data_IF_460542893891
#
_entry.id   IF_460542893891
#
_cell.length_a   1.000
_cell.length_b   1.000
_cell.length_c   1.000
_cell.angle_alpha   90.00
_cell.angle_beta   90.00
_cell.angle_gamma   90.00
#
_symmetry.space_group_name_H-M   'P 1'
#
loop_
_entity.id
_entity.type
_entity.pdbx_description
1 polymer ?
#
# COMPACT_ATOMS: atom_id res chain seq x y z
N UNK A 1 4.60 -6.44 -10.09
CA UNK A 1 3.91 -5.27 -9.23
C UNK A 1 3.95 -5.33 -7.59
N UNK A 2 4.24 -4.52 -6.60
CA UNK A 2 4.57 -4.28 -5.69
C UNK A 2 3.52 -3.87 -4.75
N UNK A 3 3.16 -4.84 -3.70
CA UNK A 3 1.59 -4.38 -3.08
C UNK A 3 2.36 -3.81 -1.79
N UNK A 4 2.05 -2.46 -1.23
CA UNK A 4 2.18 -1.51 -0.37
C UNK A 4 0.90 -0.92 -0.07
N UNK A 5 0.07 -2.14 1.02
CA UNK A 5 -0.74 -1.98 1.42
C UNK A 5 -1.18 -1.46 2.82
N UNK A 6 -0.11 -0.85 3.26
CA UNK A 6 -0.47 -0.46 4.67
C UNK A 6 -1.41 0.53 5.06
N UNK A 7 -2.31 1.05 6.01
CA UNK A 7 -3.20 1.81 6.32
C UNK A 7 -2.75 3.48 5.69
N UNK A 8 -3.30 4.05 5.17
CA UNK A 8 -2.80 5.58 4.97
C UNK A 8 -2.44 6.22 6.63
N UNK A 9 -1.38 6.84 6.97
CA UNK A 9 -0.88 7.67 8.02
C UNK A 9 -0.34 6.46 9.24
N UNK A 10 0.08 5.12 8.93
CA UNK A 10 0.64 4.29 10.00
C UNK A 10 1.88 3.71 9.23
N UNK A 11 2.19 3.87 8.37
CA UNK A 11 3.74 4.01 7.53
C UNK A 11 4.77 4.81 7.25
N UNK A 12 5.76 5.02 8.45
CA UNK A 12 6.51 6.09 7.97
C UNK A 12 6.99 6.42 6.86
N UNK A 13 7.67 5.06 6.45
CA UNK A 13 8.66 5.40 5.40
C UNK A 13 8.42 4.05 4.18
N UNK A 14 9.46 2.75 4.61
CA UNK A 14 8.99 1.82 4.00
C UNK A 14 10.67 1.50 3.11
N UNK A 15 11.13 0.33 2.94
CA UNK A 15 12.37 0.43 2.36
C UNK A 15 12.20 -0.49 0.72
N UNK A 16 10.96 -1.46 1.34
CA UNK A 16 10.57 -2.56 0.33
C UNK A 16 9.98 -1.64 -1.04
N UNK A 17 9.52 -0.83 -1.04
CA UNK A 17 8.64 -0.31 -2.19
C UNK A 17 10.06 0.05 -3.32
N UNK A 18 10.59 1.28 -2.54
CA UNK A 18 11.65 1.68 -3.49
C UNK A 18 12.78 0.77 -3.95
N UNK A 19 13.33 -0.49 -3.18
CA UNK A 19 13.48 -1.49 -3.79
C UNK A 19 12.70 -2.06 -5.15
N UNK A 20 11.64 -2.42 -5.16
CA UNK A 20 10.79 -2.85 -6.05
C UNK A 20 10.78 -1.98 -6.95
N UNK A 21 10.78 -0.69 -7.05
CA UNK A 21 10.71 0.00 -7.88
C UNK A 21 11.38 -0.03 -8.98
N UNK A 22 13.05 0.29 -7.98
CA UNK A 22 14.30 -0.09 -9.09
C UNK A 22 14.67 -1.10 -9.72
N UNK A 23 14.23 -2.38 -9.11
CA UNK A 23 13.90 -3.56 -10.37
C UNK A 23 12.42 -3.68 -10.96
N UNK A 24 12.22 -2.35 -11.29
CA UNK A 24 11.05 -2.35 -12.48
C UNK A 24 9.60 -2.83 -11.99
N UNK A 25 9.32 -3.31 -10.66
CA UNK A 25 7.73 -3.63 -10.18
C UNK A 25 7.06 -2.25 -9.82
N UNK A 26 6.17 -2.40 -10.51
CA UNK A 26 5.00 -1.03 -9.95
C UNK A 26 4.49 -0.79 -9.04
N UNK A 27 4.40 0.02 -8.56
CA UNK A 27 3.45 0.11 -7.23
C UNK A 27 2.19 -0.04 -6.85
N UNK A 28 1.50 -0.95 -6.34
CA UNK A 28 -0.35 -1.05 -5.75
C UNK A 28 0.15 -0.46 -4.20
N UNK A 29 -0.50 0.33 -4.05
CA UNK A 29 -0.47 0.84 -2.63
C UNK A 29 -1.54 1.79 -1.98
N UNK A 30 -1.64 1.83 -0.91
CA UNK A 30 -2.23 3.42 -0.34
C UNK A 30 -1.16 4.37 -0.25
N UNK A 31 -2.25 6.03 -0.14
CA UNK A 31 -0.93 6.63 -0.37
C UNK A 31 -0.34 7.49 1.24
N UNK A 32 0.47 6.46 1.41
CA UNK A 32 1.12 6.42 2.85
C UNK A 32 2.84 6.10 2.57
N UNK A 33 3.47 6.35 3.59
CA UNK A 33 5.12 6.39 3.59
C UNK A 33 5.87 6.94 2.37
N UNK A 34 6.87 6.05 1.74
CA UNK A 34 7.86 6.65 0.30
C UNK A 34 6.53 6.03 -0.82
N UNK A 35 5.11 5.47 -0.53
CA UNK A 35 4.15 5.61 -1.77
C UNK A 35 4.37 6.88 -2.30
N UNK A 36 3.89 8.04 -1.25
CA UNK A 36 3.69 9.33 -1.15
C UNK A 36 4.94 10.18 -2.92
N UNK A 37 6.20 9.88 -1.95
CA UNK A 37 7.12 10.32 -2.67
C UNK A 37 7.32 9.23 -4.09
N UNK A 38 7.11 8.36 -4.51
CA UNK A 38 7.31 7.30 -5.62
C UNK A 38 6.00 7.67 -6.21
N UNK A 39 4.88 7.84 -6.10
CA UNK A 39 3.40 8.73 -6.65
C UNK A 39 4.30 10.25 -7.22
N UNK A 40 4.74 10.98 -6.45
CA UNK A 40 5.35 12.65 -6.58
C UNK A 40 5.97 12.41 -8.04
N UNK A 41 7.45 11.54 -7.80
CA UNK A 41 8.41 11.35 -8.75
C UNK A 41 7.79 10.39 -9.78
N UNK A 42 6.87 9.86 -9.84
CA UNK A 42 6.57 8.89 -11.18
C UNK A 42 5.52 9.50 -12.49
N UNK A 43 4.64 10.35 -10.78
CA UNK A 43 3.33 10.56 -11.50
C UNK A 43 2.36 9.47 -11.21
N UNK A 44 0.67 9.89 -11.02
CA UNK A 44 0.03 8.95 -10.57
C UNK A 44 -0.44 7.98 -11.58
N UNK A 45 -0.17 8.01 -13.29
CA UNK A 45 -0.07 7.54 -13.95
C UNK A 45 0.79 6.70 -14.11
N UNK A 46 1.63 6.07 -13.40
CA UNK A 46 2.36 5.41 -13.37
C UNK A 46 2.39 4.23 -11.83
N UNK A 47 1.44 4.62 -11.13
CA UNK A 47 1.75 3.90 -10.01
C UNK A 47 0.27 3.33 -10.26
N UNK A 48 -0.39 2.74 -9.11
CA UNK A 48 -2.18 2.19 -8.73
C UNK A 48 -2.01 2.36 -7.49
N UNK A 49 -2.89 3.00 -7.01
CA UNK A 49 -3.32 3.58 -5.60
C UNK A 49 -4.82 3.70 -5.47
N UNK A 50 -5.28 3.29 -4.23
CA UNK A 50 -6.21 2.72 -3.68
C UNK A 50 -6.18 2.93 -2.48
N UNK A 51 -7.62 3.09 -1.68
CA UNK A 51 -7.51 3.12 -0.28
C UNK A 51 -7.97 4.90 0.43
N UNK A 52 -8.27 4.48 1.34
CA UNK A 52 -8.48 5.62 2.22
C UNK A 52 -7.40 6.94 2.14
N UNK A 53 -7.68 8.19 1.92
CA UNK A 53 -6.09 9.05 2.55
C UNK A 53 -5.91 9.16 3.70
N UNK A 54 -5.43 9.62 4.57
CA UNK A 54 -4.92 9.63 6.02
C UNK A 54 -5.64 10.81 6.63
N UNK A 55 -6.22 11.61 6.09
CA UNK A 55 -7.21 12.92 6.29
C UNK A 55 -8.88 11.75 6.55
N UNK A 56 -8.86 11.04 5.77
CA UNK A 56 -10.11 10.46 6.04
C UNK A 56 -9.76 9.28 7.00
N UNK A 57 -8.64 8.88 7.11
CA UNK A 57 -8.84 7.31 8.12
C UNK A 57 -8.49 8.62 9.77
N UNK A 58 -7.96 9.07 9.90
CA UNK A 58 -7.66 10.36 10.89
C UNK A 58 -9.56 10.47 11.33
N UNK A 59 -10.40 11.04 9.94
CA UNK A 59 -11.88 11.33 9.97
C UNK A 59 -12.74 10.30 10.75
N UNK A 60 -12.75 9.24 10.06
CA UNK A 60 -12.85 7.78 10.70
C UNK A 60 -12.63 7.56 12.00
N UNK A 61 -11.44 7.68 12.72
CA UNK A 61 -11.22 7.22 13.68
C UNK A 61 -11.29 7.85 14.73
N UNK A 62 -11.83 9.18 14.92
CA UNK A 62 -11.83 10.40 15.68
C UNK A 62 -14.05 10.56 15.76
N UNK A 63 -14.69 10.36 15.11
CA UNK A 63 -16.13 10.55 14.65
C UNK A 63 -16.86 8.78 14.72
N UNK A 64 -15.80 7.92 14.82
CA UNK A 64 -16.94 6.09 15.04
C UNK A 64 -17.28 6.13 14.30
N UNK A 65 -17.98 6.67 13.33
CA UNK A 65 -19.48 6.25 12.47
C UNK A 65 -18.88 4.88 11.41
N UNK A 66 -17.09 4.70 11.54
CA UNK A 66 -17.10 3.41 10.97
C UNK A 66 -17.49 1.98 11.83
N UNK A 67 -18.49 0.88 10.79
CA UNK A 67 -19.05 0.02 11.39
C UNK A 67 -18.93 -0.96 10.01
N UNK A 68 -17.54 -2.30 10.09
CA UNK A 68 -17.07 -3.43 9.24
C UNK A 68 -18.93 -3.93 9.13
N UNK A 69 -19.71 -4.38 9.53
CA UNK A 69 -20.89 -5.02 9.59
C UNK A 69 -21.60 -4.33 8.78
N UNK A 70 -21.25 -3.19 8.68
CA UNK A 70 -22.32 -2.74 7.58
C UNK A 70 -22.29 -3.22 6.04
N UNK A 71 -20.77 -3.33 6.17
CA UNK A 71 -20.17 -3.28 4.55
C UNK A 71 -20.25 -4.93 4.63
N UNK A 72 -19.72 -5.81 5.42
CA UNK A 72 -20.51 -7.35 5.29
C UNK A 72 -22.37 -7.74 5.06
N UNK A 73 -22.63 -6.91 5.52
CA UNK A 73 -24.28 -6.50 5.27
C UNK A 73 -24.73 -6.35 3.66
N UNK A 74 -24.48 -5.32 3.65
CA UNK A 74 -24.17 -4.63 2.10
C UNK A 74 -23.26 -5.04 1.05
N UNK A 75 -22.48 -6.14 1.31
CA UNK A 75 -21.80 -6.35 0.09
C UNK A 75 -21.72 -7.88 -0.08
N UNK A 76 -22.18 -8.48 -1.06
CA UNK A 76 -22.28 -9.97 -1.16
C UNK A 76 -21.04 -10.89 -1.29
N UNK A 77 -19.87 -9.89 -2.20
CA UNK A 77 -19.08 -10.69 -2.64
C UNK A 77 -17.66 -10.26 -1.24
N UNK A 78 -17.85 -9.41 -0.41
CA UNK A 78 -17.23 -9.08 1.00
C UNK A 78 -18.09 -10.32 2.18
N UNK A 79 -19.53 -10.38 2.08
CA UNK A 79 -19.62 -11.10 2.81
C UNK A 79 -19.42 -12.82 2.31
N UNK A 80 -19.13 -13.19 0.78
CA UNK A 80 -18.99 -14.20 0.46
C UNK A 80 -17.21 -14.81 1.15
N UNK A 81 -16.37 -13.95 0.67
CA UNK A 81 -15.27 -13.87 1.35
C UNK A 81 -15.20 -14.23 2.79
N UNK A 82 -15.39 -13.64 3.52
CA UNK A 82 -15.40 -12.90 5.37
C UNK A 82 -16.06 -14.72 5.58
N UNK A 83 -17.00 -15.04 5.03
CA UNK A 83 -18.21 -16.34 5.70
C UNK A 83 -16.90 -17.83 4.93
N UNK A 84 -16.52 -17.58 4.04
CA UNK A 84 -15.40 -18.68 3.92
C UNK A 84 -14.16 -19.18 4.70
N UNK A 85 -14.13 -17.59 5.56
CA UNK A 85 -12.76 -17.65 6.94
C UNK A 85 -13.30 -18.99 7.81
N UNK A 86 -14.66 -19.42 8.10
CA UNK A 86 -15.59 -19.06 8.84
C UNK A 86 -16.22 -21.08 8.80
N UNK A 87 -16.69 -20.91 7.56
CA UNK A 87 -17.92 -22.13 7.09
C UNK A 87 -16.55 -23.41 6.67
N UNK A 88 -15.62 -23.60 7.06
CA UNK A 88 -14.70 -24.74 6.19
C UNK A 88 -14.21 -24.48 4.99
N UNK A 89 -14.46 -24.00 4.28
CA UNK A 89 -13.63 -23.72 2.88
C UNK A 89 -12.23 -23.57 2.84
N UNK A 90 -11.67 -22.99 3.55
CA UNK A 90 -10.39 -22.64 3.45
C UNK A 90 -9.05 -23.68 4.45
N UNK A 91 -10.01 -24.40 5.47
CA UNK A 91 -9.57 -24.85 6.68
C UNK A 91 -9.82 -26.60 6.75
N UNK A 92 -10.45 -26.78 5.57
CA UNK A 92 -10.88 -28.21 5.32
C UNK A 92 -11.86 -28.74 5.96
N UNK A 93 -12.81 -28.38 6.56
CA UNK A 93 -14.09 -28.30 7.68
C UNK A 93 -13.26 -27.62 9.44
N UNK A 94 -12.21 -27.45 9.33
CA UNK A 94 -12.08 -26.88 10.72
C UNK A 94 -12.40 -25.31 10.79
N UNK A 95 -13.44 -24.77 11.58
CA UNK A 95 -14.48 -23.96 10.96
C UNK A 95 -13.60 -22.90 12.42
N UNK A 96 -13.07 -23.15 13.34
CA UNK A 96 -12.23 -22.51 14.30
C UNK A 96 -11.00 -21.99 13.51
N UNK A 97 -10.73 -22.35 12.12
CA UNK A 97 -8.82 -22.29 12.00
C UNK A 97 -8.82 -20.51 11.90
N UNK A 98 -9.78 -20.08 11.00
CA UNK A 98 -9.68 -18.63 10.64
C UNK A 98 -10.65 -17.96 11.36
N UNK A 99 -11.29 -18.25 12.42
CA UNK A 99 -12.70 -17.55 13.45
C UNK A 99 -11.58 -15.93 13.85
N UNK A 100 -10.52 -16.42 14.46
CA UNK A 100 -9.90 -14.74 15.01
C UNK A 100 -9.99 -13.77 13.75
N UNK A 101 -9.35 -14.10 12.71
CA UNK A 101 -9.21 -13.35 11.39
C UNK A 101 -10.50 -12.78 11.17
N UNK A 102 -11.71 -13.65 11.01
CA UNK A 102 -13.21 -13.15 10.93
C UNK A 102 -13.58 -12.29 12.13
N UNK A 103 -13.54 -12.38 13.50
CA UNK A 103 -14.10 -11.63 14.40
C UNK A 103 -13.20 -10.80 14.73
N UNK A 104 -11.91 -10.51 14.43
CA UNK A 104 -11.01 -9.21 14.57
C UNK A 104 -11.25 -8.23 13.40
N UNK A 105 -11.94 -8.39 11.96
CA UNK A 105 -12.63 -7.76 11.10
C UNK A 105 -13.61 -7.19 11.83
N UNK A 106 -14.85 -8.22 11.81
CA UNK A 106 -16.11 -7.60 12.35
C UNK A 106 -16.55 -7.48 13.39
N UNK A 107 -16.14 -8.13 14.96
CA UNK A 107 -16.62 -7.78 16.25
C UNK A 107 -15.84 -7.29 16.69
N UNK A 108 -14.28 -6.98 16.76
CA UNK A 108 -12.74 -6.42 17.27
C UNK A 108 -12.16 -7.03 18.15
N UNK A 109 -13.15 -8.49 18.77
CA UNK A 109 -12.40 -9.19 19.89
C UNK A 109 -10.75 -7.97 20.76
N UNK A 110 -12.17 -7.19 22.02
CA UNK A 110 -11.84 -6.63 22.99
C UNK A 110 -11.00 -5.33 21.91
N UNK A 111 -11.00 -5.08 20.67
CA UNK A 111 -10.50 -3.45 20.22
C UNK A 111 -11.74 -2.97 19.49
N UNK A 112 -11.59 -2.19 18.47
CA UNK A 112 -12.07 -1.86 17.28
C UNK A 112 -12.41 -2.86 15.86
N UNK A 113 -13.13 -3.08 15.92
CA UNK A 113 -13.23 -4.27 14.57
C UNK A 113 -12.78 -3.46 13.62
N UNK A 114 -12.48 -4.45 12.29
CA UNK A 114 -11.39 -3.86 11.63
C UNK A 114 -10.66 -2.16 11.66
N UNK A 115 -9.81 -2.68 12.57
CA UNK A 115 -8.79 -1.59 12.65
C UNK A 115 -7.93 -1.00 11.63
N UNK A 116 -7.63 -1.37 10.96
CA UNK A 116 -7.03 -1.04 9.34
C UNK A 116 -8.01 -0.96 8.71
N UNK A 117 -9.54 -0.96 8.61
CA UNK A 117 -10.37 -0.36 7.87
C UNK A 117 -10.03 -1.29 6.26
N UNK A 118 -9.85 -2.51 6.02
CA UNK A 118 -9.73 -3.37 5.46
C UNK A 118 -10.85 -3.75 4.32
N UNK A 119 -11.70 -3.81 5.03
CA UNK A 119 -13.31 -3.77 4.40
C UNK A 119 -13.34 -2.85 3.99
N UNK A 120 -13.26 -1.39 4.03
CA UNK A 120 -13.53 -0.35 3.45
C UNK A 120 -12.81 -0.05 2.53
N UNK A 121 -11.29 -0.36 2.38
CA UNK A 121 -10.67 -0.22 1.41
C UNK A 121 -10.67 -0.93 0.55
N UNK A 122 -11.25 -2.50 0.41
CA UNK A 122 -11.45 -3.70 -0.29
C UNK A 122 -11.61 -3.24 -1.93
N UNK A 123 -12.70 -2.89 -2.12
CA UNK A 123 -13.33 -2.53 -3.03
C UNK A 123 -12.30 -1.33 -4.20
N UNK A 124 -12.01 -0.42 -3.36
CA UNK A 124 -11.07 0.33 -4.28
C UNK A 124 -9.71 -0.21 -4.43
N UNK A 125 -8.86 -1.44 -3.84
CA UNK A 125 -8.24 -2.08 -4.01
C UNK A 125 -8.58 -3.58 -5.39
N UNK A 126 -10.11 -3.96 -5.39
CA UNK A 126 -10.05 -4.69 -6.27
C UNK A 126 -10.34 -4.22 -7.91
N UNK A 127 -10.98 -2.66 -7.47
CA UNK A 127 -10.70 -1.93 -8.89
C UNK A 127 -9.25 -1.34 -8.93
N UNK A 128 -8.37 -1.49 -8.17
CA UNK A 128 -7.02 -1.01 -8.31
C UNK A 128 -6.30 -2.28 -9.41
N UNK A 129 -6.46 -3.68 -8.97
CA UNK A 129 -6.31 -4.90 -8.88
C UNK A 129 -6.50 -5.13 -11.00
N UNK A 130 -7.86 -4.49 -11.16
CA UNK A 130 -8.79 -4.50 -12.30
C UNK A 130 -7.51 -3.68 -13.24
N UNK A 131 -7.56 -2.61 -13.43
CA UNK A 131 -6.61 -1.49 -13.82
C UNK A 131 -5.25 -2.16 -14.03
N UNK A 132 -4.88 -2.58 -13.18
CA UNK A 132 -3.48 -3.52 -13.45
C UNK A 132 -3.57 -4.73 -14.52
N UNK A 133 -4.43 -5.59 -14.17
CA UNK A 133 -4.40 -6.44 -15.27
C UNK A 133 -4.85 -6.07 -16.42
N UNK A 134 -5.64 -4.71 -16.74
CA UNK A 134 -6.08 -4.15 -18.28
C UNK A 134 -4.10 -3.46 -18.59
N UNK A 135 -4.26 -2.87 -17.62
CA UNK A 135 -2.25 -2.08 -18.36
C UNK A 135 -1.30 -3.42 -18.81
N UNK A 136 -1.29 -4.25 -17.66
CA UNK A 136 -0.53 -5.41 -18.35
C UNK A 136 -0.82 -6.24 -19.32
N UNK A 137 -2.05 -6.16 -19.66
CA UNK A 137 -1.85 -6.92 -21.74
C UNK A 137 -1.36 -6.00 -22.12
N UNK A 138 -1.32 -4.89 -22.38
CA UNK A 138 -0.79 -3.68 -23.26
C UNK A 138 0.83 -3.23 -22.96
N UNK A 139 1.71 -4.54 -23.34
CA UNK A 139 2.93 -4.74 -23.25
C UNK A 139 3.98 -3.54 -23.54
N UNK A 140 3.52 -3.09 -24.55
CA UNK A 140 4.74 -1.44 -24.62
C UNK A 140 3.78 -0.30 -23.70
N UNK A 141 2.87 -0.26 -22.95
CA UNK A 141 2.61 1.02 -21.87
C UNK A 141 2.87 0.61 -20.88
N UNK A 142 3.22 -1.19 -20.37
CA UNK A 142 3.32 -1.61 -18.85
C UNK A 142 5.02 -0.99 -19.49
N UNK A 143 6.00 -1.60 -20.49
CA UNK A 143 7.41 -1.64 -20.16
C UNK A 143 7.13 -0.23 -20.13
N UNK A 144 6.71 0.65 -20.76
CA UNK A 144 6.52 2.44 -20.32
C UNK A 144 6.90 2.71 -19.29
N UNK A 145 5.90 2.33 -18.45
CA UNK A 145 5.35 2.94 -16.91
C UNK A 145 7.28 1.57 -16.24
N UNK A 146 7.13 0.88 -16.21
CA UNK A 146 8.20 -0.09 -15.94
C UNK A 146 9.77 0.70 -15.77
N UNK A 147 10.05 1.73 -17.01
CA UNK A 147 11.41 2.25 -17.63
C UNK A 147 11.17 3.83 -16.69
N UNK A 148 9.81 4.29 -16.65
CA UNK A 148 9.90 5.90 -15.71
C UNK A 148 9.86 5.69 -14.33
N UNK A 149 9.54 4.06 -13.87
CA UNK A 149 9.91 3.94 -12.80
C UNK A 149 11.10 3.66 -12.75
N UNK A 150 11.67 2.90 -12.89
CA UNK A 150 13.38 2.30 -12.59
C UNK A 150 14.03 3.31 -12.74
N UNK A 151 13.90 4.06 -13.64
CA UNK A 151 14.78 5.38 -13.87
C UNK A 151 14.57 6.37 -13.28
N UNK A 152 13.14 6.78 -12.26
CA UNK A 152 12.96 7.86 -11.57
C UNK A 152 13.17 7.16 -9.90
N UNK A 153 13.66 5.66 -9.82
CA UNK A 153 13.88 5.33 -8.60
C UNK A 153 15.57 6.08 -8.08
N UNK A 154 16.52 6.56 -8.68
CA UNK A 154 17.38 7.03 -8.78
C UNK A 154 17.22 8.44 -7.40
N UNK A 155 15.84 9.01 -7.11
CA UNK A 155 15.54 9.77 -6.01
C UNK A 155 15.71 9.12 -4.71
N UNK A 156 16.07 7.95 -4.39
CA UNK A 156 15.89 7.25 -3.21
C UNK A 156 17.08 6.63 -2.90
N UNK A 157 18.09 7.16 -3.84
CA UNK A 157 19.53 6.86 -3.52
C UNK A 157 20.44 7.22 -2.00
N UNK A 158 20.63 6.32 -1.66
CA UNK A 158 21.53 7.06 0.01
C UNK A 158 22.69 7.78 -0.66
N UNK A 159 23.36 8.11 -1.88
CA UNK A 159 24.66 9.19 -2.34
C UNK A 159 23.87 10.32 -2.29
N UNK A 160 22.50 10.77 -2.51
CA UNK A 160 21.16 11.79 -3.21
C UNK A 160 21.60 12.17 -1.41
N UNK A 161 20.71 11.66 -0.97
CA UNK A 161 20.36 11.63 0.13
C UNK A 161 21.67 11.97 1.66
N UNK A 162 22.80 11.56 0.87
CA UNK A 162 24.00 12.25 2.22
C UNK A 162 24.14 13.04 1.57
N UNK A 163 24.33 13.57 0.16
CA UNK A 163 25.06 14.79 -0.77
C UNK A 163 24.21 16.00 -0.05
N UNK A 164 22.60 16.29 -0.37
CA UNK A 164 22.05 16.54 0.22
C UNK A 164 21.84 16.80 1.63
N UNK A 165 22.24 16.31 3.08
CA UNK A 165 22.59 16.38 4.18
C UNK A 165 23.94 17.44 4.26
N UNK A 166 24.97 16.54 3.80
CA UNK A 166 26.27 17.46 3.49
C UNK A 166 26.18 18.62 3.10
N UNK A 167 25.36 18.87 1.80
CA UNK A 167 25.49 20.54 1.59
C UNK A 167 24.26 21.39 2.08
N UNK A 168 23.29 20.76 2.35
CA UNK A 168 21.96 21.73 2.55
C UNK A 168 21.82 21.61 4.07
N UNK A 169 22.03 20.71 4.95
CA UNK A 169 22.21 20.51 6.63
C UNK A 169 23.11 21.00 6.94
N UNK A 170 24.12 20.10 6.86
CA UNK A 170 25.91 20.27 7.57
C UNK A 170 26.49 21.52 7.13
N UNK A 171 26.30 21.92 5.79
CA UNK A 171 27.08 22.85 4.80
C UNK A 171 28.46 22.54 5.15
N UNK A 172 28.52 21.26 4.66
CA UNK A 172 30.10 20.78 5.00
C UNK A 172 30.84 20.47 3.16
N UNK A 173 32.14 20.99 2.94
CA UNK A 173 33.06 21.37 1.91
C UNK A 173 33.21 19.79 1.23
N UNK A 174 32.88 19.05 -0.13
CA UNK A 174 33.90 17.63 -0.10
C UNK A 174 34.78 18.10 0.04
N UNK A 175 35.66 17.28 0.29
CA UNK A 175 37.35 16.85 0.60
C UNK A 175 37.52 15.56 -0.30
N UNK A 176 38.44 16.11 -1.24
CA UNK A 176 38.77 15.00 -2.06
C UNK A 176 39.61 14.05 -2.06
N UNK A 177 39.07 12.63 -1.53
CA UNK A 177 40.13 11.86 -1.61
C UNK A 177 41.63 11.32 -2.61
N UNK A 178 42.30 11.08 -1.82
CA UNK A 178 43.44 10.66 -3.44
C UNK A 178 42.97 9.07 -2.95
N UNK A 179 42.38 7.91 -3.58
CA UNK A 179 42.77 6.95 -3.82
C UNK A 179 44.23 6.18 -4.16
N UNK A 180 44.93 5.57 -3.37
CA UNK A 180 46.14 5.32 -3.76
C UNK A 180 46.35 3.98 -4.65
#
# INVERSE_FOLDING_TARGET
ISEQISLASKEASGTGNMKFMLNGALTLGTMDGANVEIVDEVGEENAFIFGLSSDEVIAYEHNGQYNPRDIYNSDADIRAVLTQLVDGTYSQGNFEEFRDIYNSLLDGQGGRPDMYFILKDFCSYADAQKKIDERYRDEKSWAKTVMINSFKAGKFSSDRTIEEYATEIWKLTKTPVKVQ
#
